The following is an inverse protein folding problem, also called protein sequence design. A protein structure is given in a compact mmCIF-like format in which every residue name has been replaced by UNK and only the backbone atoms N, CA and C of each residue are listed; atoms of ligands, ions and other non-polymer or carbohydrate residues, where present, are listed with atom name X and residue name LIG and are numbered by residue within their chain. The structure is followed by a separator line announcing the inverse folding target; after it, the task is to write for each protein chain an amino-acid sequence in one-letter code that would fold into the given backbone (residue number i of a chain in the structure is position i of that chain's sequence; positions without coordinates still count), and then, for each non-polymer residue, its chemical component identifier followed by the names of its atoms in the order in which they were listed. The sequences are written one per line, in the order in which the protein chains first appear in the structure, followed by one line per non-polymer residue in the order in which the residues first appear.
data_IF_903876580615
#
_entry.id   IF_903876580615
#
_cell.length_a   1.000
_cell.length_b   1.000
_cell.length_c   1.000
_cell.angle_alpha   90.00
_cell.angle_beta   90.00
_cell.angle_gamma   90.00
#
_symmetry.space_group_name_H-M   'P 1'
#
loop_
_entity.id
_entity.type
_entity.pdbx_description
1 polymer ?
#
# COMPACT_ATOMS: atom_id res chain seq x y z
N UNK A 1 3.98 11.29 -16.78
CA UNK A 1 3.02 10.51 -15.80
C UNK A 1 2.02 11.55 -15.47
N UNK A 2 0.27 10.27 -16.04
CA UNK A 2 -0.67 11.69 -15.20
C UNK A 2 -0.57 11.23 -13.90
N UNK A 3 -1.21 12.60 -13.25
CA UNK A 3 -1.55 12.94 -11.78
C UNK A 3 -1.99 11.14 -11.12
N UNK A 4 -1.95 11.30 -9.67
CA UNK A 4 -2.69 9.74 -9.41
C UNK A 4 -2.88 10.45 -7.79
N UNK A 5 -3.60 9.42 -7.20
CA UNK A 5 -4.02 9.25 -5.70
C UNK A 5 -3.94 8.33 -5.05
N UNK A 6 -3.18 8.08 -4.20
CA UNK A 6 -3.07 6.22 -3.75
C UNK A 6 -3.88 6.58 -1.81
N UNK A 7 -4.84 5.44 -1.80
CA UNK A 7 -5.64 5.13 -0.83
C UNK A 7 -4.87 4.56 -0.32
N UNK A 8 -4.40 4.57 1.05
CA UNK A 8 -3.78 3.53 1.73
C UNK A 8 -4.52 3.19 3.05
N UNK A 9 -4.77 2.35 3.47
CA UNK A 9 -5.51 1.66 4.50
C UNK A 9 -4.35 1.30 5.66
N UNK A 10 -4.35 1.67 7.18
CA UNK A 10 -3.93 1.23 8.04
C UNK A 10 -3.92 -0.40 8.44
N UNK A 11 -4.84 -1.04 7.93
CA UNK A 11 -5.22 -2.14 8.09
C UNK A 11 -5.46 -2.64 6.40
N UNK A 12 -4.45 -3.56 5.80
CA UNK A 12 -4.25 -4.07 4.78
C UNK A 12 -5.29 -5.43 4.81
N UNK A 13 -6.37 -5.13 4.71
CA UNK A 13 -7.60 -6.11 4.62
C UNK A 13 -8.02 -6.17 2.83
N UNK A 14 -8.42 -7.64 2.82
CA UNK A 14 -8.50 -7.75 1.22
C UNK A 14 -10.06 -7.07 1.03
N UNK A 15 -9.51 -6.64 -0.52
CA UNK A 15 -10.65 -5.97 -1.36
C UNK A 15 -12.05 -7.16 -1.12
N UNK A 16 -11.49 -8.63 -1.91
CA UNK A 16 -12.40 -9.41 -1.63
C UNK A 16 -13.28 -9.45 -0.25
N UNK A 17 -12.96 -8.76 0.53
CA UNK A 17 -13.73 -9.13 2.23
C UNK A 17 -15.39 -7.97 1.60
N UNK A 18 -16.00 -9.12 1.49
CA UNK A 18 -17.55 -8.27 1.44
C UNK A 18 -17.20 -6.75 2.32
N UNK A 19 -17.25 -7.04 3.21
CA UNK A 19 -17.70 -5.69 4.49
C UNK A 19 -16.65 -4.75 4.38
N UNK A 20 -15.77 -4.71 4.04
CA UNK A 20 -14.55 -4.03 3.64
C UNK A 20 -14.83 -3.49 1.95
N UNK A 21 -15.42 -4.00 0.83
CA UNK A 21 -15.01 -3.32 -0.16
C UNK A 21 -16.47 -2.57 0.06
N UNK A 22 -17.39 -2.59 0.28
CA UNK A 22 -18.37 -1.88 0.71
C UNK A 22 -18.46 -0.36 1.70
N UNK A 23 -17.11 -0.90 2.48
CA UNK A 23 -16.85 0.19 3.78
C UNK A 23 -16.06 0.92 2.37
N UNK A 24 -15.09 0.67 1.97
CA UNK A 24 -14.52 1.53 0.86
C UNK A 24 -15.24 2.41 -0.78
N UNK A 25 -16.11 1.73 -1.01
CA UNK A 25 -17.12 2.29 -2.31
C UNK A 25 -18.22 3.41 -0.98
N UNK A 26 -18.04 3.05 0.29
CA UNK A 26 -19.35 4.34 1.20
C UNK A 26 -17.70 5.54 1.12
N UNK A 27 -16.38 4.90 1.62
CA UNK A 27 -15.67 6.24 1.50
C UNK A 27 -15.28 7.07 0.69
N UNK A 28 -15.24 5.79 -0.89
CA UNK A 28 -15.38 6.72 -2.19
C UNK A 28 -16.48 7.66 -2.37
N UNK A 29 -17.81 7.43 -1.79
CA UNK A 29 -18.99 8.27 -2.32
C UNK A 29 -18.91 9.38 -1.28
N UNK A 30 -18.72 8.95 -0.56
CA UNK A 30 -18.56 10.57 0.93
C UNK A 30 -17.43 11.25 0.85
N UNK A 31 -16.15 10.79 0.39
CA UNK A 31 -15.12 11.40 0.49
C UNK A 31 -15.45 12.90 -0.60
N UNK A 32 -15.45 13.90 0.03
CA UNK A 32 -14.92 15.58 -0.83
C UNK A 32 -13.58 16.24 -0.30
N UNK A 33 -12.37 15.60 -0.78
CA UNK A 33 -11.08 15.98 -0.46
C UNK A 33 -10.51 15.59 0.58
N UNK A 34 -10.99 15.05 1.86
CA UNK A 34 -10.17 15.07 2.96
C UNK A 34 -9.00 14.46 2.62
N UNK A 35 -8.08 14.59 3.40
CA UNK A 35 -6.60 14.08 3.18
C UNK A 35 -6.61 12.60 4.34
N UNK A 36 -7.69 12.62 5.10
CA UNK A 36 -8.00 11.39 5.79
C UNK A 36 -9.29 10.79 5.83
N UNK A 37 -9.62 9.84 6.18
CA UNK A 37 -11.20 8.56 6.11
C UNK A 37 -10.47 7.92 7.30
N UNK A 38 -11.60 7.96 8.36
CA UNK A 38 -11.95 7.17 9.13
C UNK A 38 -12.84 6.22 9.00
N UNK A 39 -13.18 4.95 9.08
CA UNK A 39 -14.35 3.81 9.45
C UNK A 39 -14.13 3.28 10.64
N UNK A 40 -15.43 4.17 11.08
CA UNK A 40 -15.61 3.82 12.43
C UNK A 40 -17.09 2.97 12.56
N UNK A 41 -17.14 2.06 12.96
CA UNK A 41 -18.09 0.99 13.46
C UNK A 41 -19.31 1.63 14.30
N UNK A 42 -20.18 1.75 14.71
CA UNK A 42 -21.67 2.25 15.03
C UNK A 42 -21.72 3.42 14.85
N UNK A 43 -20.78 4.41 14.35
CA UNK A 43 -20.91 5.74 13.96
C UNK A 43 -22.21 5.82 12.75
N UNK A 44 -23.23 7.29 13.49
CA UNK A 44 -24.19 7.06 12.71
C UNK A 44 -24.44 8.25 11.00
N UNK A 45 -23.66 8.72 11.25
CA UNK A 45 -23.63 9.74 10.14
C UNK A 45 -21.70 10.17 10.11
N UNK A 46 -21.91 10.86 8.98
CA UNK A 46 -20.90 11.39 8.59
C UNK A 46 -20.15 12.40 9.12
N UNK A 47 -18.87 12.76 9.88
CA UNK A 47 -18.13 13.70 10.42
C UNK A 47 -17.17 14.67 9.77
N UNK A 48 -17.02 15.48 10.04
CA UNK A 48 -15.83 16.20 9.37
C UNK A 48 -15.21 17.35 10.07
N UNK A 49 -14.09 17.54 10.16
CA UNK A 49 -13.23 18.35 10.71
C UNK A 49 -12.10 18.42 10.49
N UNK A 50 -11.12 19.60 10.55
CA UNK A 50 -9.84 20.03 10.37
C UNK A 50 -8.69 20.20 11.56
N UNK A 51 -8.07 19.76 11.02
CA UNK A 51 -7.02 19.52 12.23
C UNK A 51 -5.59 20.75 11.43
N UNK A 52 -5.20 21.94 12.24
CA UNK A 52 -4.32 22.51 11.83
C UNK A 52 -3.13 22.08 13.00
N UNK A 53 -1.86 21.85 11.92
CA UNK A 53 -1.03 21.47 12.20
C UNK A 53 0.44 22.62 11.91
N UNK A 54 1.19 23.25 12.48
CA UNK A 54 1.77 24.39 11.52
C UNK A 54 0.93 25.46 10.76
N UNK A 55 1.53 25.17 9.79
CA UNK A 55 1.01 26.46 8.49
C UNK A 55 0.38 25.66 8.06
N UNK A 56 -0.20 24.20 7.75
CA UNK A 56 -1.19 23.42 6.88
C UNK A 56 -2.76 22.96 8.02
N UNK A 57 -3.89 22.74 7.37
CA UNK A 57 -4.81 22.38 7.62
C UNK A 57 -5.38 21.07 6.97
N UNK A 58 -5.27 19.97 7.83
CA UNK A 58 -5.49 18.64 7.28
C UNK A 58 -6.86 18.29 7.40
N UNK A 59 -7.25 18.02 6.54
CA UNK A 59 -9.10 17.72 6.46
C UNK A 59 -9.02 16.57 6.78
N UNK A 60 -10.45 15.41 7.47
CA UNK A 60 -10.39 14.51 7.98
C UNK A 60 -12.14 14.54 8.12
N UNK A 61 -12.30 12.89 7.53
CA UNK A 61 -13.67 12.65 7.82
C UNK A 61 -14.00 11.54 8.28
N UNK A 62 -14.45 10.76 9.24
CA UNK A 62 -15.28 9.71 9.55
C UNK A 62 -16.38 9.37 9.41
N UNK A 63 -16.79 7.98 8.66
CA UNK A 63 -17.86 7.69 8.64
C UNK A 63 -18.19 6.18 8.66
N UNK A 64 -19.46 5.72 8.55
CA UNK A 64 -20.38 5.10 9.33
C UNK A 64 -19.89 3.90 8.46
N UNK A 65 -19.20 2.76 9.01
CA UNK A 65 -18.76 1.67 8.37
C UNK A 65 -19.14 0.38 9.37
N UNK A 66 -18.63 -1.07 8.73
CA UNK A 66 -18.85 -2.72 8.79
C UNK A 66 -17.89 -2.82 10.11
N UNK A 67 -16.64 -2.30 9.28
CA UNK A 67 -14.79 -2.54 9.98
C UNK A 67 -14.51 -1.33 10.11
N UNK A 68 -13.11 -1.09 11.33
CA UNK A 68 -12.89 -0.36 11.61
C UNK A 68 -11.43 -0.49 10.56
N UNK A 69 -11.33 0.96 9.83
CA UNK A 69 -9.86 0.85 9.38
C UNK A 69 -9.43 2.84 9.49
N UNK A 70 -8.40 3.25 8.53
CA UNK A 70 -8.30 4.50 8.45
C UNK A 70 -7.04 4.66 7.30
N UNK A 71 -7.98 5.26 6.35
CA UNK A 71 -7.15 5.74 4.81
C UNK A 71 -7.00 7.09 5.13
N UNK A 72 -5.42 6.83 4.69
CA UNK A 72 -4.99 7.85 4.26
C UNK A 72 -4.85 8.28 2.90
N UNK A 73 -4.63 9.33 2.54
CA UNK A 73 -5.21 9.81 0.68
C UNK A 73 -4.29 10.54 0.41
N UNK A 74 -3.44 9.95 -0.44
CA UNK A 74 -1.71 10.53 -0.85
C UNK A 74 -1.89 11.00 -2.43
N UNK A 75 -1.99 12.36 -2.63
CA UNK A 75 -1.91 12.71 -3.77
C UNK A 75 -0.25 12.86 -3.97
N UNK A 76 -0.50 12.33 -5.44
CA UNK A 76 1.20 11.88 -5.96
C UNK A 76 1.33 13.13 -7.45
N UNK A 77 2.11 14.00 -7.31
CA UNK A 77 2.74 15.14 -8.40
C UNK A 77 3.02 14.42 -9.78
N UNK A 78 2.81 15.24 -10.44
CA UNK A 78 3.64 14.60 -11.87
C UNK A 78 5.20 14.51 -11.68
N UNK A 79 6.04 15.40 -10.74
CA UNK A 79 7.42 15.49 -10.64
C UNK A 79 7.29 14.17 -9.44
N UNK A 80 6.29 13.73 -8.86
CA UNK A 80 6.86 12.65 -7.99
C UNK A 80 7.12 12.82 -5.93
N UNK A 81 6.36 14.37 -6.37
CA UNK A 81 6.28 14.64 -4.76
C UNK A 81 4.97 14.58 -4.45
N UNK A 82 4.62 14.05 -3.30
CA UNK A 82 3.46 14.02 -2.60
C UNK A 82 3.09 14.34 -0.92
N UNK A 83 1.37 14.64 -1.18
CA UNK A 83 0.88 15.11 -0.19
C UNK A 83 -0.44 14.05 0.69
N UNK A 84 -0.72 14.16 1.84
CA UNK A 84 0.39 14.58 2.95
C UNK A 84 1.58 13.81 3.14
N UNK A 85 3.05 14.37 3.79
CA UNK A 85 4.37 13.55 3.72
C UNK A 85 4.16 11.99 4.88
N UNK A 86 3.28 12.16 5.47
CA UNK A 86 2.87 11.27 6.64
C UNK A 86 1.51 10.51 6.76
N UNK A 87 1.87 9.50 7.85
CA UNK A 87 0.14 8.74 7.55
C UNK A 87 0.85 7.27 7.53
N UNK A 88 -0.44 6.54 7.32
CA UNK A 88 -0.20 5.15 7.37
C UNK A 88 0.37 4.86 5.82
N UNK A 89 1.09 3.64 6.17
CA UNK A 89 1.72 3.09 5.08
C UNK A 89 2.33 4.02 3.96
N UNK A 90 2.88 5.04 4.64
CA UNK A 90 4.02 5.90 4.04
C UNK A 90 5.37 5.59 4.63
N UNK A 91 6.38 5.28 4.22
CA UNK A 91 7.53 5.42 4.96
C UNK A 91 8.65 6.63 4.38
N UNK A 92 9.32 6.65 6.44
CA UNK A 92 9.15 8.40 7.05
C UNK A 92 10.19 8.96 6.02
N UNK A 93 11.23 7.98 5.61
CA UNK A 93 12.23 7.96 5.12
C UNK A 93 12.04 9.12 3.48
N UNK A 94 11.22 9.02 3.64
CA UNK A 94 10.61 9.71 1.55
C UNK A 94 10.53 10.95 1.70
N UNK A 95 10.24 11.28 2.90
CA UNK A 95 10.10 13.22 3.09
C UNK A 95 9.35 13.96 1.87
N UNK A 96 8.17 12.95 1.44
CA UNK A 96 7.21 14.16 0.75
C UNK A 96 8.17 13.73 -1.12
N UNK A 97 9.33 12.49 -1.24
CA UNK A 97 9.72 12.23 -2.63
C UNK A 97 9.40 11.19 -3.00
N UNK A 98 8.31 10.36 -3.45
CA UNK A 98 7.92 9.28 -4.30
C UNK A 98 8.88 8.79 -5.38
N UNK A 99 9.28 7.32 -4.65
CA UNK A 99 10.80 6.66 -5.36
C UNK A 99 10.10 6.08 -6.79
N UNK A 100 11.40 6.06 -7.57
CA UNK A 100 11.40 5.20 -8.87
C UNK A 100 11.06 4.13 -9.35
N UNK A 101 11.29 3.13 -8.22
CA UNK A 101 11.59 1.31 -8.18
C UNK A 101 10.95 0.68 -7.56
N UNK A 102 9.76 1.53 -7.03
CA UNK A 102 9.42 0.90 -6.16
C UNK A 102 8.71 -1.02 -6.16
N UNK A 103 8.20 -0.86 -7.63
CA UNK A 103 7.80 -2.24 -8.13
C UNK A 103 8.76 -3.30 -8.08
N UNK A 104 9.77 -2.60 -8.65
CA UNK A 104 11.02 -3.39 -8.58
C UNK A 104 11.49 -3.83 -7.45
N UNK A 105 11.44 -2.87 -5.93
CA UNK A 105 12.12 -3.24 -5.26
C UNK A 105 11.28 -4.54 -4.20
N UNK A 106 9.65 -3.78 -4.60
CA UNK A 106 8.80 -5.24 -3.75
C UNK A 106 8.64 -6.59 -4.40
N UNK A 107 8.65 -6.69 -5.60
CA UNK A 107 9.03 -8.19 -6.40
C UNK A 107 10.11 -8.60 -6.07
N UNK A 108 11.02 -7.54 -6.27
CA UNK A 108 12.45 -8.10 -5.80
C UNK A 108 12.46 -8.64 -4.07
N UNK A 109 11.76 -8.08 -3.45
CA UNK A 109 11.48 -8.67 -1.70
C UNK A 109 10.98 -9.73 -1.49
N UNK A 110 11.96 -10.35 -0.23
CA UNK A 110 11.01 -11.58 0.18
C UNK A 110 10.96 -11.30 1.26
N UNK A 111 9.83 -11.32 2.24
CA UNK A 111 9.45 -11.37 3.56
C UNK A 111 10.01 -12.35 4.38
N UNK A 112 10.07 -11.96 5.68
CA UNK A 112 10.55 -12.52 6.45
C UNK A 112 8.98 -13.15 7.49
N UNK A 113 8.96 -14.41 8.03
CA UNK A 113 7.55 -14.96 8.91
C UNK A 113 8.09 -14.45 10.50
N UNK A 114 7.34 -13.46 10.89
CA UNK A 114 7.52 -13.10 12.72
C UNK A 114 6.38 -13.86 13.34
N UNK A 115 6.91 -13.80 14.69
CA UNK A 115 5.78 -13.79 15.58
C UNK A 115 5.35 -12.23 15.53
N UNK A 116 4.00 -11.82 15.97
CA UNK A 116 4.11 -10.34 16.78
C UNK A 116 2.70 -10.41 17.84
N UNK A 117 2.90 -9.34 19.17
CA UNK A 117 2.00 -8.92 19.84
C UNK A 117 0.45 -8.51 18.99
N UNK A 118 -0.46 -9.18 19.08
CA UNK A 118 -1.56 -8.77 18.45
C UNK A 118 -2.41 -7.15 19.20
N UNK A 119 -1.46 -6.59 20.03
CA UNK A 119 -2.16 -4.94 20.76
C UNK A 119 -0.85 -3.91 19.66
N UNK A 120 -2.12 -3.61 19.75
CA UNK A 120 -1.17 -1.43 19.21
C UNK A 120 -2.13 -1.13 19.78
N UNK A 121 -1.33 0.26 19.90
CA UNK A 121 -2.17 2.00 20.48
C UNK A 121 -2.24 2.46 19.34
N UNK A 122 -3.70 3.09 19.60
CA UNK A 122 -3.52 4.42 18.13
C UNK A 122 -4.09 4.84 18.66
N UNK A 123 -4.27 6.50 18.44
CA UNK A 123 -5.42 7.29 18.31
C UNK A 123 -6.53 7.56 17.69
N UNK A 124 -7.74 7.50 18.00
CA UNK A 124 -8.70 7.11 17.43
C UNK A 124 -9.35 8.13 17.76
N UNK A 125 -10.39 9.20 16.85
CA UNK A 125 -11.09 9.90 17.01
C UNK A 125 -12.43 9.32 17.74
N UNK A 126 -13.12 10.54 18.60
CA UNK A 126 -14.36 10.57 19.04
C UNK A 126 -15.10 11.62 19.00
N UNK A 127 -16.37 11.42 18.94
CA UNK A 127 -17.20 12.83 19.04
C UNK A 127 -17.77 13.45 20.23
N UNK A 128 -17.59 14.12 21.15
CA UNK A 128 -18.21 14.76 21.82
C UNK A 128 -18.75 16.31 21.97
N UNK A 129 -20.08 16.36 22.19
CA UNK A 129 -20.62 17.52 21.85
C UNK A 129 -20.10 18.61 20.73
N UNK A 130 -20.30 17.94 19.37
CA UNK A 130 -19.64 18.95 18.16
C UNK A 130 -17.92 18.82 18.05
N UNK A 131 -17.24 18.66 18.53
CA UNK A 131 -15.70 18.40 19.02
C UNK A 131 -14.76 17.22 18.97
N UNK A 132 -14.09 16.81 18.32
CA UNK A 132 -13.42 15.86 17.55
C UNK A 132 -12.25 15.85 19.21
N UNK A 133 -12.01 14.40 19.69
CA UNK A 133 -11.09 14.72 20.83
C UNK A 133 -10.35 12.89 20.24
N UNK A 134 -9.06 13.22 20.42
CA UNK A 134 -8.32 11.93 20.24
C UNK A 134 -8.24 11.29 21.31
N UNK A 135 -8.10 9.37 21.58
CA UNK A 135 -8.24 9.14 22.55
C UNK A 135 -6.76 7.85 22.45
N UNK A 136 -6.05 7.61 22.82
CA UNK A 136 -5.27 6.10 22.87
C UNK A 136 -5.98 5.11 23.04
N UNK A 137 -6.37 4.25 22.34
CA UNK A 137 -6.53 3.18 22.50
C UNK A 137 -5.76 1.74 22.35
N UNK A 138 -5.87 0.81 23.16
CA UNK A 138 -5.20 -0.66 22.62
C UNK A 138 -6.46 -1.21 21.91
N UNK A 139 -6.03 -1.87 20.66
CA UNK A 139 -6.63 -2.40 19.76
C UNK A 139 -6.15 -4.03 19.85
N UNK A 140 -6.63 -5.10 19.41
CA UNK A 140 -6.41 -5.84 19.74
C UNK A 140 -6.74 -6.62 18.12
N UNK A 141 -5.64 -7.22 17.20
CA UNK A 141 -6.00 -7.69 16.00
C UNK A 141 -6.56 -8.92 16.43
N UNK A 142 -7.49 -9.48 15.49
CA UNK A 142 -7.78 -10.94 15.49
C UNK A 142 -6.94 -11.86 15.24
N UNK A 143 -6.74 -12.90 15.27
CA UNK A 143 -5.79 -14.02 14.10
C UNK A 143 -5.83 -13.73 12.54
N UNK A 144 -7.02 -13.13 12.25
CA UNK A 144 -7.23 -13.14 10.79
C UNK A 144 -7.47 -14.42 9.76
N UNK A 145 -6.94 -14.63 8.89
CA UNK A 145 -6.98 -15.66 8.11
C UNK A 145 -5.56 -16.26 8.17
N UNK A 146 -5.51 -17.97 8.73
CA UNK A 146 -4.50 -18.61 8.80
C UNK A 146 -4.23 -19.40 7.87
N UNK A 147 -2.94 -20.00 7.06
CA UNK A 147 -2.77 -21.01 6.90
C UNK A 147 -2.72 -22.57 7.59
N UNK A 148 -3.48 -23.23 7.66
CA UNK A 148 -3.99 -24.29 8.29
C UNK A 148 -2.29 -25.25 8.84
N UNK A 149 -1.82 -26.24 9.84
CA UNK A 149 -0.56 -26.86 10.13
C UNK A 149 -1.89 -28.12 9.46
N UNK A 150 -1.30 -28.60 8.20
CA UNK A 150 -1.26 -29.47 7.29
C UNK A 150 -0.50 -31.38 7.66
N UNK A 151 0.36 -31.09 7.39
CA UNK A 151 1.64 -32.11 8.44
C UNK A 151 2.59 -31.50 9.45
N UNK A 152 3.09 -32.45 10.16
CA UNK A 152 4.17 -31.93 11.24
C UNK A 152 4.98 -33.40 11.20
N UNK A 153 6.29 -32.77 10.75
CA UNK A 153 7.16 -33.73 11.34
C UNK A 153 8.28 -33.77 11.94
N UNK A 154 7.74 -34.75 13.09
CA UNK A 154 8.61 -34.61 14.37
C UNK A 154 10.24 -34.94 14.38
N UNK A 155 10.45 -35.99 13.22
CA UNK A 155 12.49 -36.18 13.15
C UNK A 155 12.73 -34.99 12.75
N UNK A 156 12.26 -33.70 11.95
CA UNK A 156 12.97 -33.21 11.07
C UNK A 156 12.65 -31.61 12.02
N UNK A 157 11.43 -31.78 12.77
CA UNK A 157 11.22 -30.55 13.59
C UNK A 157 10.99 -29.54 12.49
N UNK A 158 9.75 -30.09 11.66
CA UNK A 158 8.88 -29.35 10.48
C UNK A 158 7.65 -29.32 10.68
N UNK A 159 6.88 -28.31 10.40
CA UNK A 159 5.64 -27.97 9.87
C UNK A 159 5.16 -27.86 8.62
N UNK A 160 4.66 -28.68 7.80
CA UNK A 160 4.04 -27.79 6.75
C UNK A 160 2.90 -27.52 6.94
N UNK A 161 2.97 -26.17 6.36
CA UNK A 161 1.66 -24.91 6.18
C UNK A 161 1.21 -24.92 4.51
N UNK A 162 -0.18 -25.67 4.57
CA UNK A 162 -0.86 -25.64 2.96
C UNK A 162 -1.70 -24.92 2.74
N UNK A 163 -2.11 -24.07 1.68
CA UNK A 163 -3.02 -22.98 1.55
C UNK A 163 -4.35 -24.34 0.80
N UNK A 164 -5.97 -24.01 1.69
CA UNK A 164 -6.74 -25.04 1.04
C UNK A 164 -7.86 -24.02 0.77
N UNK A 165 -8.91 -24.14 0.42
CA UNK A 165 -8.85 -25.37 -0.99
C UNK A 165 -7.78 -25.51 -1.75
N UNK A 166 -7.88 -27.32 -1.81
CA UNK A 166 -6.32 -27.59 -2.73
C UNK A 166 -6.67 -28.07 -4.10
N UNK A 167 -7.60 -26.86 -4.56
CA UNK A 167 -7.97 -26.89 -5.97
C UNK A 167 -6.91 -26.49 -6.76
N UNK A 168 -7.00 -26.63 -7.98
CA UNK A 168 -6.05 -26.76 -9.30
C UNK A 168 -6.55 -25.18 -9.65
N UNK A 169 -7.36 -24.42 -9.09
CA UNK A 169 -7.59 -23.14 -9.25
C UNK A 169 -6.50 -21.84 -8.78
N UNK A 170 -6.46 -21.19 -9.34
CA UNK A 170 -5.37 -20.41 -8.60
C UNK A 170 -6.33 -19.47 -7.56
N UNK A 171 -5.70 -18.91 -6.30
CA UNK A 171 -6.36 -18.29 -5.46
C UNK A 171 -6.46 -16.97 -5.77
N UNK A 172 -7.38 -16.17 -5.45
CA UNK A 172 -7.52 -15.02 -6.03
C UNK A 172 -7.90 -14.11 -4.66
N UNK A 173 -7.65 -14.49 -3.77
CA UNK A 173 -8.03 -13.88 -2.10
C UNK A 173 -8.18 -15.05 -1.15
N UNK A 174 -6.70 -15.81 -0.93
CA UNK A 174 -6.14 -16.47 -0.39
C UNK A 174 -7.21 -16.50 1.43
N UNK A 175 -7.07 -14.93 2.10
CA UNK A 175 -7.29 -14.81 3.08
C UNK A 175 -9.07 -14.84 3.10
N UNK A 176 -9.64 -14.50 2.11
CA UNK A 176 -10.76 -14.61 2.05
C UNK A 176 -11.51 -16.23 1.79
N UNK A 177 -10.74 -16.76 1.15
CA UNK A 177 -10.95 -18.40 0.84
C UNK A 177 -11.27 -19.03 1.78
N UNK A 178 -9.78 -18.89 2.86
CA UNK A 178 -9.74 -19.24 4.27
C UNK A 178 -10.75 -19.15 4.92
N UNK A 179 -10.75 -17.66 5.58
CA UNK A 179 -11.79 -17.85 6.28
C UNK A 179 -13.64 -18.31 5.56
N UNK A 180 -13.88 -18.49 4.85
CA UNK A 180 -15.08 -18.99 4.25
C UNK A 180 -14.74 -20.53 4.37
N UNK A 181 -13.53 -21.01 3.76
CA UNK A 181 -13.68 -22.38 4.19
C UNK A 181 -13.30 -22.74 5.88
N UNK A 182 -12.50 -22.49 6.12
CA UNK A 182 -12.68 -23.11 8.12
C UNK A 182 -13.57 -22.00 9.14
N UNK A 183 -14.06 -20.84 8.62
CA UNK A 183 -14.75 -19.49 9.66
C UNK A 183 -13.86 -19.16 9.93
N UNK A 184 -14.24 -18.23 11.43
CA UNK A 184 -13.11 -17.28 12.10
C UNK A 184 -11.89 -18.23 13.39
N UNK A 185 -11.12 -17.62 12.83
CA UNK A 185 -10.20 -18.45 13.85
C UNK A 185 -10.16 -17.43 15.18
N UNK A 186 -9.56 -17.68 16.28
CA UNK A 186 -9.28 -16.80 17.75
C UNK A 186 -8.13 -17.27 18.06
N UNK A 187 -7.53 -16.59 18.90
CA UNK A 187 -6.58 -16.88 19.86
C UNK A 187 -6.98 -17.71 20.51
N UNK A 188 -5.72 -18.84 20.52
CA UNK A 188 -6.16 -20.18 21.74
C UNK A 188 -5.45 -19.33 23.13
N UNK A 189 -4.04 -18.36 22.93
CA UNK A 189 -4.12 -18.25 24.15
C UNK A 189 -3.76 -16.29 23.81
N UNK A 190 -3.65 -15.74 24.76
CA UNK A 190 -2.59 -14.23 24.10
C UNK A 190 -1.85 -14.22 24.07
N UNK A 191 -1.69 -13.76 22.53
CA UNK A 191 -0.17 -13.86 21.77
C UNK A 191 0.96 -12.87 22.73
N UNK A 192 2.09 -13.69 22.11
CA UNK A 192 3.02 -13.11 22.49
C UNK A 192 4.24 -12.89 21.31
N UNK A 193 5.20 -12.42 21.73
CA UNK A 193 6.72 -12.46 21.11
C UNK A 193 7.40 -13.97 21.14
N UNK A 194 5.98 -14.91 20.31
CA UNK A 194 6.42 -16.54 20.57
C UNK A 194 5.56 -17.42 19.98
N UNK A 195 5.91 -18.27 19.36
CA UNK A 195 4.62 -18.88 18.79
C UNK A 195 3.10 -19.45 19.13
N UNK A 196 2.51 -17.82 18.05
CA UNK A 196 0.84 -17.91 18.48
C UNK A 196 -0.04 -19.26 17.79
N UNK A 197 -0.36 -19.39 18.57
CA UNK A 197 -1.34 -20.30 18.25
C UNK A 197 -3.12 -20.05 18.09
N UNK A 198 -3.80 -19.67 16.91
CA UNK A 198 -5.27 -19.77 16.57
C UNK A 198 -5.93 -20.81 16.53
N UNK A 199 -7.25 -21.25 16.96
CA UNK A 199 -8.34 -21.96 16.96
C UNK A 199 -9.32 -22.20 16.39
N UNK A 200 -10.01 -22.45 15.58
CA UNK A 200 -11.46 -21.99 14.63
C UNK A 200 -12.57 -22.73 15.73
N UNK A 201 -13.46 -22.49 15.45
CA UNK A 201 -15.34 -22.63 16.35
C UNK A 201 -15.40 -24.72 16.38
N UNK A 202 -14.32 -25.03 15.24
CA UNK A 202 -14.20 -26.71 14.94
C UNK A 202 -13.12 -27.37 15.69
N UNK A 203 -12.14 -26.52 16.44
CA UNK A 203 -11.06 -26.90 17.04
C UNK A 203 -9.54 -27.47 16.11
N UNK A 204 -9.96 -26.89 14.87
CA UNK A 204 -8.46 -26.67 13.92
C UNK A 204 -7.45 -25.57 14.37
N UNK A 205 -6.42 -25.93 14.56
CA UNK A 205 -5.62 -25.13 15.28
C UNK A 205 -4.79 -24.53 13.63
N UNK A 206 -4.34 -23.17 14.01
CA UNK A 206 -3.12 -22.47 12.64
C UNK A 206 -2.24 -21.90 13.16
N UNK A 207 -1.07 -21.64 12.86
CA UNK A 207 -0.18 -20.93 13.32
C UNK A 207 -0.44 -19.09 12.55
N UNK A 208 -0.08 -18.24 13.34
CA UNK A 208 -0.32 -17.27 13.47
C UNK A 208 1.00 -16.90 12.83
N UNK A 209 1.26 -16.03 11.57
CA UNK A 209 2.67 -15.37 11.37
C UNK A 209 2.34 -13.61 10.72
N UNK A 210 2.79 -13.17 10.94
CA UNK A 210 3.05 -11.26 10.51
C UNK A 210 3.79 -12.14 9.60
N UNK A 211 3.93 -11.05 8.21
CA UNK A 211 4.61 -11.21 7.18
C UNK A 211 5.52 -9.04 7.20
N UNK A 212 7.15 -9.58 7.53
CA UNK A 212 8.10 -8.41 7.47
C UNK A 212 8.35 -8.30 6.30
N UNK A 213 8.22 -7.36 5.81
CA UNK A 213 8.69 -6.70 4.69
C UNK A 213 10.02 -6.45 4.82
N UNK A 214 10.94 -6.38 4.02
CA UNK A 214 12.38 -5.57 3.84
C UNK A 214 12.18 -3.68 3.42
N UNK A 215 12.91 -3.03 4.01
CA UNK A 215 13.19 -1.75 3.59
C UNK A 215 13.40 -1.79 2.14
N UNK A 216 12.95 -0.99 1.40
CA UNK A 216 11.78 0.39 1.82
C UNK A 216 10.65 -0.15 2.11
N UNK A 217 10.10 -1.02 1.81
CA UNK A 217 8.85 -1.70 1.62
C UNK A 217 8.34 -2.03 3.67
N UNK A 218 9.41 -2.12 4.23
CA UNK A 218 8.37 -2.40 5.51
C UNK A 218 7.57 -1.25 6.30
N UNK A 219 7.62 -0.32 6.11
CA UNK A 219 6.79 0.32 6.73
C UNK A 219 5.61 1.19 5.95
N UNK A 220 5.62 0.86 4.41
CA UNK A 220 4.10 0.73 3.64
C UNK A 220 3.30 -0.29 4.21
N UNK A 221 3.94 -1.51 5.35
CA UNK A 221 2.31 -2.30 5.43
C UNK A 221 2.91 -2.21 7.21
N UNK A 222 1.97 -1.42 7.75
CA UNK A 222 2.97 -1.14 8.98
C UNK A 222 2.36 -2.11 10.00
N UNK A 223 1.57 -3.12 9.98
CA UNK A 223 0.84 -3.90 10.93
C UNK A 223 1.27 -5.38 10.03
N UNK A 224 2.30 -5.49 8.98
CA UNK A 224 2.94 -6.73 8.06
C UNK A 224 2.31 -7.11 6.98
N UNK A 225 1.01 -6.78 7.01
CA UNK A 225 0.12 -7.37 5.78
C UNK A 225 -0.03 -8.66 6.08
N UNK A 226 -0.58 -9.09 4.75
CA UNK A 226 -1.75 -10.68 4.68
C UNK A 226 -1.16 -11.58 3.86
N UNK A 227 -1.68 -12.83 3.75
CA UNK A 227 -1.23 -13.39 2.65
C UNK A 227 -1.72 -13.56 1.22
N UNK A 228 -2.41 -12.00 1.35
CA UNK A 228 -3.08 -11.79 -0.30
C UNK A 228 -2.20 -11.02 -0.46
N UNK A 229 -1.19 -10.30 0.08
CA UNK A 229 0.37 -9.85 0.00
C UNK A 229 0.67 -10.37 -0.91
N UNK A 230 1.39 -11.96 -0.17
CA UNK A 230 2.26 -12.87 -0.56
C UNK A 230 2.03 -13.02 -1.98
N UNK A 231 0.57 -13.20 -2.13
CA UNK A 231 -0.07 -14.13 -3.69
C UNK A 231 0.07 -12.92 -4.68
N UNK A 232 -0.76 -11.56 -4.34
CA UNK A 232 -0.13 -10.38 -5.19
C UNK A 232 1.12 -10.66 -5.53
N UNK A 233 2.38 -10.23 -5.01
CA UNK A 233 3.71 -10.53 -4.68
C UNK A 233 3.96 -11.72 -6.06
N UNK A 234 3.69 -12.84 -5.56
CA UNK A 234 3.95 -14.29 -6.10
C UNK A 234 3.57 -13.91 -7.69
N UNK A 235 1.94 -13.49 -8.10
CA UNK A 235 1.22 -13.54 -9.07
C UNK A 235 1.85 -12.21 -9.86
N UNK A 236 2.25 -11.45 -9.35
CA UNK A 236 2.70 -10.08 -9.92
C UNK A 236 4.10 -10.70 -10.72
N UNK A 237 5.25 -11.53 -10.18
CA UNK A 237 6.73 -12.26 -10.60
C UNK A 237 6.07 -13.08 -11.79
N UNK A 238 5.07 -13.68 -11.44
CA UNK A 238 4.82 -14.58 -12.67
C UNK A 238 4.47 -13.76 -13.61
N UNK A 239 3.69 -12.74 -14.12
CA UNK A 239 3.24 -11.84 -14.79
C UNK A 239 4.46 -11.13 -15.63
N UNK A 240 5.22 -10.90 -14.63
CA UNK A 240 6.19 -10.15 -15.08
C UNK A 240 7.11 -11.02 -15.97
N UNK A 241 7.23 -12.17 -15.90
CA UNK A 241 8.45 -13.34 -16.49
C UNK A 241 7.67 -13.76 -17.85
N UNK A 242 6.06 -13.59 -17.86
CA UNK A 242 5.53 -13.84 -19.07
C UNK A 242 4.59 -12.69 -19.48
N UNK A 243 4.89 -11.40 -19.37
CA UNK A 243 4.09 -10.36 -19.59
C UNK A 243 3.27 -10.33 -20.85
N UNK A 244 4.11 -10.62 -21.85
CA UNK A 244 3.32 -10.80 -23.60
C UNK A 244 1.59 -11.49 -23.08
N UNK A 245 1.79 -12.70 -22.70
CA UNK A 245 0.69 -13.94 -22.43
C UNK A 245 0.00 -13.29 -21.47
N UNK A 246 0.43 -12.29 -20.33
CA UNK A 246 -0.22 -11.76 -18.80
C UNK A 246 -1.27 -10.48 -19.35
N UNK A 247 -0.72 -9.92 -20.65
CA UNK A 247 -1.40 -8.44 -20.54
C UNK A 247 -2.69 -8.28 -20.35
N UNK A 248 -3.83 -8.62 -20.72
CA UNK A 248 -5.12 -8.88 -20.04
C UNK A 248 -5.14 -9.09 -18.70
N UNK A 249 -4.48 -9.68 -17.97
CA UNK A 249 -4.51 -10.39 -16.72
C UNK A 249 -4.37 -9.10 -15.70
N UNK A 250 -2.89 -8.33 -16.13
CA UNK A 250 -2.47 -7.28 -15.38
C UNK A 250 -3.24 -6.27 -15.67
N UNK A 251 -4.05 -5.72 -17.02
CA UNK A 251 -4.66 -4.73 -17.05
C UNK A 251 -5.85 -5.40 -16.08
N UNK A 252 -6.86 -6.50 -16.20
CA UNK A 252 -7.66 -6.76 -15.25
C UNK A 252 -7.16 -6.33 -13.68
N UNK A 253 -5.97 -6.95 -12.95
CA UNK A 253 -5.75 -6.51 -11.86
C UNK A 253 -5.57 -5.52 -11.65
N UNK A 254 -5.16 -4.50 -12.74
CA UNK A 254 -4.68 -3.17 -11.80
C UNK A 254 -6.01 -2.22 -12.60
N UNK A 255 -7.32 -3.14 -13.06
CA UNK A 255 -8.87 -2.58 -13.17
C UNK A 255 -9.36 -2.28 -11.75
N UNK A 256 -9.05 -3.55 -11.01
CA UNK A 256 -9.93 -3.74 -9.70
C UNK A 256 -9.82 -2.91 -9.10
N UNK A 257 -8.61 -2.48 -8.25
CA UNK A 257 -7.54 -1.24 -7.66
C UNK A 257 -7.63 0.11 -7.82
N UNK A 258 -8.03 0.89 -9.15
CA UNK A 258 -8.16 1.29 -9.60
C UNK A 258 -9.44 2.43 -10.22
N UNK A 259 -9.74 2.91 -10.05
CA UNK A 259 -10.69 4.10 -10.05
C UNK A 259 -10.45 5.33 -11.02
N UNK A 260 -11.79 6.12 -11.92
CA UNK A 260 -11.69 7.68 -11.87
C UNK A 260 -11.64 8.32 -10.84
N UNK A 261 -10.62 9.15 -10.43
CA UNK A 261 -11.30 9.89 -9.00
C UNK A 261 -10.75 11.64 -9.28
N UNK A 262 -11.19 12.26 -8.98
CA UNK A 262 -11.19 13.60 -9.12
C UNK A 262 -10.32 14.49 -7.36
N UNK A 263 -9.83 15.21 -6.95
CA UNK A 263 -8.72 15.88 -6.15
C UNK A 263 -8.34 17.33 -6.74
N UNK A 264 -7.82 18.20 -6.04
CA UNK A 264 -7.99 19.65 -6.38
C UNK A 264 -6.08 20.46 -7.19
N UNK A 265 -6.20 20.81 -7.92
CA UNK A 265 -4.62 21.79 -8.40
C UNK A 265 -3.78 21.79 -6.93
N UNK A 266 -4.73 22.90 -5.82
CA UNK A 266 -3.84 22.78 -4.83
C UNK A 266 -3.11 21.76 -4.03
N UNK A 267 -4.22 20.41 -3.70
CA UNK A 267 -3.22 18.99 -3.56
C UNK A 267 -2.37 17.87 -4.45
N UNK A 268 -2.64 18.36 -6.01
CA UNK A 268 -1.67 17.90 -6.32
C UNK A 268 -0.47 18.34 -6.92
N UNK A 269 -0.36 19.92 -6.66
CA UNK A 269 0.69 20.59 -7.17
C UNK A 269 1.24 21.50 -6.05
N UNK A 270 0.48 21.91 -5.63
CA UNK A 270 0.99 22.99 -4.56
C UNK A 270 1.58 22.55 -3.04
N UNK A 271 0.84 21.94 -2.62
CA UNK A 271 0.91 21.31 -1.32
C UNK A 271 2.22 20.19 -1.37
N UNK A 272 2.51 19.20 -2.60
CA UNK A 272 3.59 18.68 -2.82
C UNK A 272 4.40 19.30 -3.17
N UNK A 273 4.99 20.48 -3.56
CA UNK A 273 5.96 21.74 -4.18
C UNK A 273 6.36 21.75 -2.75
N UNK A 274 5.46 22.66 -1.95
CA UNK A 274 5.82 23.42 -0.84
C UNK A 274 6.33 22.62 0.19
N UNK A 275 6.19 21.31 0.22
CA UNK A 275 6.45 19.99 1.12
C UNK A 275 7.70 19.43 1.37
N UNK A 276 7.54 19.45 -0.83
CA UNK A 276 9.44 19.25 -0.78
C UNK A 276 10.41 20.05 -0.97
N UNK A 277 9.82 21.53 -1.30
CA UNK A 277 11.12 22.60 -1.06
C UNK A 277 11.28 22.70 -2.19
N UNK A 278 10.48 22.56 -3.38
CA UNK A 278 10.62 22.76 -4.63
C UNK A 278 9.52 23.90 -4.94
N UNK A 279 9.32 25.55 -4.70
CA UNK A 279 8.37 26.27 -4.59
C UNK A 279 9.14 27.01 -5.64
N UNK A 280 10.23 27.27 -5.41
CA UNK A 280 10.69 28.02 -7.19
C UNK A 280 10.30 27.17 -8.93
N UNK A 281 10.47 26.21 -8.61
CA UNK A 281 9.63 25.28 -9.73
C UNK A 281 8.36 25.09 -9.73
N UNK A 282 7.51 25.19 -8.53
CA UNK A 282 6.16 25.29 -8.60
C UNK A 282 5.57 26.59 -9.42
N UNK A 283 6.62 28.30 -8.85
CA UNK A 283 6.06 29.34 -9.40
C UNK A 283 5.95 29.60 -10.71
N UNK A 284 7.48 28.98 -11.01
CA UNK A 284 7.35 28.88 -12.80
C UNK A 284 6.37 28.33 -13.62
N UNK A 285 6.02 26.71 -13.17
CA UNK A 285 5.88 26.19 -13.69
C UNK A 285 3.69 26.63 -13.78
N UNK A 286 3.37 27.64 -12.64
CA UNK A 286 2.09 28.29 -12.49
C UNK A 286 2.03 29.10 -13.08
N UNK A 287 3.00 30.35 -13.19
CA UNK A 287 3.61 31.49 -14.22
C UNK A 287 3.42 31.02 -15.77
N UNK A 288 3.78 29.71 -16.08
CA UNK A 288 3.71 29.39 -17.24
C UNK A 288 2.40 28.60 -18.16
N UNK A 289 1.65 28.25 -16.86
CA UNK A 289 0.32 27.68 -17.60
C UNK A 289 -0.91 28.25 -16.75
N UNK A 290 -1.02 28.88 -15.75
CA UNK A 290 -2.28 29.66 -15.63
C UNK A 290 -2.10 31.66 -15.64
N UNK A 291 -0.63 31.30 -16.23
CA UNK A 291 -0.51 33.24 -16.59
C UNK A 291 -0.62 34.16 -14.85
N UNK A 292 -0.37 33.35 -14.05
CA UNK A 292 0.00 34.07 -12.33
C UNK A 292 1.26 33.97 -12.60
N UNK A 293 1.77 35.66 -12.37
CA UNK A 293 3.00 35.77 -11.89
C UNK A 293 2.55 36.81 -10.36
N UNK A 294 3.74 35.79 -9.84
CA UNK A 294 4.02 35.89 -7.90
C UNK A 294 5.20 35.05 -7.52
N UNK A 295 5.77 36.11 -6.48
CA UNK A 295 7.22 36.25 -6.14
C UNK A 295 7.73 34.92 -4.82
N UNK A 296 6.03 34.42 -4.10
CA UNK A 296 6.13 34.01 -3.29
C UNK A 296 4.88 33.21 -2.61
N UNK A 297 5.00 32.01 -2.23
CA UNK A 297 3.48 31.47 -1.65
C UNK A 297 2.41 32.23 -1.21
N UNK A 298 2.60 33.03 -0.48
CA UNK A 298 2.02 34.20 0.31
C UNK A 298 0.80 34.87 -0.69
N UNK A 299 1.81 35.20 -1.52
CA UNK A 299 1.54 35.89 -2.87
C UNK A 299 0.85 35.44 -3.92
N UNK A 300 0.98 33.86 -3.91
CA UNK A 300 -0.13 32.93 -4.64
C UNK A 300 -1.38 33.00 -3.92
N UNK A 301 -1.56 32.68 -3.20
CA UNK A 301 -2.57 32.66 -2.12
C UNK A 301 -3.31 33.85 -1.92
N UNK A 302 -3.23 34.87 -1.73
CA UNK A 302 -3.71 36.17 -2.00
C UNK A 302 -4.14 36.45 -3.57
N UNK A 303 -3.77 35.85 -4.13
CA UNK A 303 -4.01 35.66 -5.90
C UNK A 303 -5.55 35.66 -6.24
N UNK A 304 -5.74 37.08 -6.85
CA UNK A 304 -8.00 36.59 -6.86
C UNK A 304 -7.99 35.63 -7.73
N UNK A 305 -7.25 35.13 -8.48
CA UNK A 305 -7.03 33.99 -9.31
C UNK A 305 -7.25 32.70 -8.28
N UNK A 306 -6.76 32.41 -7.16
CA UNK A 306 -6.04 31.75 -6.66
C UNK A 306 -7.13 30.29 -5.85
N UNK A 307 -8.42 30.98 -5.89
CA UNK A 307 -9.51 29.89 -5.45
C UNK A 307 -10.07 29.26 -6.88
N UNK A 308 -10.30 30.29 -7.85
CA UNK A 308 -11.05 29.50 -8.92
C UNK A 308 -10.24 28.72 -9.48
N UNK A 309 -8.59 28.62 -9.48
CA UNK A 309 -7.78 27.88 -10.29
C UNK A 309 -7.51 26.53 -9.35
N UNK A 310 -7.20 27.03 -8.62
CA UNK A 310 -6.77 25.92 -7.49
C UNK A 310 -6.93 25.06 -6.69
N UNK A 311 -8.95 25.08 -6.41
CA UNK A 311 -9.71 24.49 -5.79
C UNK A 311 -10.56 23.96 -7.31
N UNK A 312 -10.28 24.00 -7.76
CA UNK A 312 -11.08 23.34 -9.24
C UNK A 312 -10.76 21.78 -9.48
N UNK A 313 -11.31 21.37 -9.43
CA UNK A 313 -11.75 19.80 -9.65
C UNK A 313 -10.92 19.37 -10.95
N UNK A 314 -9.95 18.25 -10.54
CA UNK A 314 -8.61 17.56 -11.67
C UNK A 314 -9.43 16.15 -11.68
N UNK A 315 -9.40 15.79 -13.03
CA UNK A 315 -9.35 14.16 -12.91
C UNK A 315 -8.14 13.63 -12.55
N UNK A 316 -7.82 12.16 -11.54
CA UNK A 316 -6.64 11.51 -10.82
C UNK A 316 -7.20 10.00 -11.27
N UNK A 317 -6.04 8.82 -11.53
CA UNK A 317 -6.20 7.85 -11.32
C UNK A 317 -6.22 7.48 -9.57
N UNK A 318 -7.27 7.11 -8.77
CA UNK A 318 -7.21 6.65 -8.08
C UNK A 318 -6.48 4.84 -7.70
N UNK A 319 -5.82 4.77 -6.86
CA UNK A 319 -5.28 3.73 -6.95
C UNK A 319 -5.61 3.09 -4.94
N UNK A 320 -6.10 1.93 -4.82
CA UNK A 320 -6.72 1.33 -3.79
C UNK A 320 -5.66 0.38 -3.00
N UNK A 321 -4.53 1.25 -1.87
CA UNK A 321 -3.68 0.50 -1.47
C UNK A 321 -2.24 0.26 -2.49
N UNK A 322 -1.06 -0.50 -1.79
CA UNK A 322 0.03 -0.46 -2.29
C UNK A 322 0.26 -1.34 -3.33
N UNK A 323 -0.76 -2.16 -2.63
CA UNK A 323 -0.84 -3.25 -3.68
C UNK A 323 -1.24 -3.10 -5.60
N UNK A 324 -2.26 -2.11 -5.12
CA UNK A 324 -3.00 -1.57 -6.44
C UNK A 324 -1.90 -0.63 -7.26
N UNK A 325 -1.19 0.46 -6.84
CA UNK A 325 0.22 1.10 -6.90
C UNK A 325 1.21 -0.15 -8.05
N UNK A 326 1.05 -0.95 -7.27
CA UNK A 326 2.19 -1.57 -7.84
C UNK A 326 1.36 -2.60 -9.27
N UNK A 327 -0.17 -3.00 -9.00
CA UNK A 327 -0.58 -3.80 -10.60
C UNK A 327 -0.89 -2.69 -11.44
N UNK A 328 -0.88 -1.18 -11.00
CA UNK A 328 -1.02 0.21 -11.94
C UNK A 328 0.39 0.48 -12.33
N UNK A 329 1.30 0.35 -11.61
CA UNK A 329 2.80 0.66 -12.05
C UNK A 329 2.84 -0.68 -13.49
N UNK A 330 2.59 -1.93 -12.86
CA UNK A 330 2.88 -2.79 -13.92
C UNK A 330 2.19 -2.69 -15.48
N UNK A 331 0.79 -2.29 -15.12
CA UNK A 331 0.11 -2.21 -16.26
C UNK A 331 0.74 -1.20 -17.02
N UNK A 332 0.77 0.21 -16.46
CA UNK A 332 1.31 1.30 -16.96
C UNK A 332 2.63 0.73 -17.72
N UNK A 333 3.81 0.29 -17.32
CA UNK A 333 4.94 -0.12 -17.91
C UNK A 333 4.50 -1.31 -19.20
N UNK A 334 3.34 -2.30 -18.94
CA UNK A 334 3.51 -3.42 -20.15
C UNK A 334 1.93 -3.06 -21.06
N UNK A 335 1.02 -2.30 -20.89
CA UNK A 335 -0.30 -2.03 -21.25
C UNK A 335 -0.07 -0.46 -22.17
N UNK A 336 0.37 0.39 -21.07
CA UNK A 336 0.27 1.46 -21.75
C UNK A 336 1.67 2.29 -22.51
N UNK A 337 2.80 1.94 -21.95
CA UNK A 337 4.19 2.14 -22.50
C UNK A 337 4.54 1.49 -23.19
N UNK A 338 4.30 0.37 -23.17
CA UNK A 338 4.51 -1.33 -23.78
C UNK A 338 6.38 -1.15 -24.12
N UNK A 339 6.65 -0.91 -22.95
CA UNK A 339 8.13 -1.12 -22.39
C UNK A 339 8.76 -2.59 -22.03
N UNK A 340 9.64 -2.86 -22.55
CA UNK A 340 10.48 -4.36 -22.63
C UNK A 340 11.20 -4.46 -21.39
N UNK A 341 10.29 -5.39 -20.42
CA UNK A 341 10.79 -5.43 -19.50
C UNK A 341 11.87 -7.40 -19.60
N UNK A 342 12.70 -7.42 -18.97
CA UNK A 342 13.10 -8.43 -18.55
C UNK A 342 13.54 -8.95 -16.89
N UNK A 343 13.28 -10.08 -16.81
CA UNK A 343 13.55 -10.41 -15.51
C UNK A 343 14.63 -11.00 -14.90
N UNK A 344 15.53 -10.86 -13.34
CA UNK A 344 16.89 -11.26 -13.03
C UNK A 344 16.34 -12.63 -12.80
N UNK A 345 17.39 -13.56 -13.61
CA UNK A 345 18.15 -14.85 -13.00
C UNK A 345 17.94 -15.34 -12.08
N UNK A 346 18.14 -14.68 -10.94
CA UNK A 346 18.30 -14.92 -9.47
C UNK A 346 17.34 -14.55 -8.46
N UNK A 347 16.64 -13.25 -8.96
CA UNK A 347 15.70 -12.83 -8.02
C UNK A 347 14.08 -12.50 -8.67
N UNK A 348 14.33 -12.84 -9.95
CA UNK A 348 12.97 -12.76 -10.65
C UNK A 348 12.53 -11.27 -10.85
N UNK A 349 13.14 -10.41 -10.03
CA UNK A 349 13.02 -9.05 -10.21
C UNK A 349 13.22 -8.10 -11.67
N UNK A 350 12.59 -7.27 -11.92
CA UNK A 350 12.76 -6.45 -12.89
C UNK A 350 14.42 -5.87 -13.37
N UNK A 351 14.64 -5.86 -14.66
CA UNK A 351 16.59 -5.73 -15.26
C UNK A 351 16.24 -4.28 -16.49
N UNK A 352 17.27 -4.03 -16.29
CA UNK A 352 17.12 -2.44 -17.30
C UNK A 352 18.40 -2.40 -18.11
N UNK A 353 18.55 -2.08 -19.01
CA UNK A 353 19.85 -2.22 -19.68
C UNK A 353 20.12 -3.35 -21.11
N UNK A 354 21.08 -3.50 -21.18
CA UNK A 354 21.34 -4.05 -22.37
C UNK A 354 20.90 -5.38 -22.96
N UNK A 355 21.26 -6.03 -23.79
CA UNK A 355 20.64 -7.01 -24.53
C UNK A 355 20.68 -8.33 -23.41
N UNK A 356 22.04 -8.87 -23.49
CA UNK A 356 22.40 -9.75 -22.88
C UNK A 356 22.70 -9.74 -21.10
N UNK A 357 22.12 -8.38 -20.35
CA UNK A 357 21.69 -8.52 -19.04
C UNK A 357 21.20 -9.68 -18.27
N UNK A 358 21.42 -10.39 -17.96
CA UNK A 358 21.08 -11.70 -16.74
C UNK A 358 20.47 -11.00 -15.52
N UNK A 359 21.19 -10.53 -15.02
CA UNK A 359 20.97 -10.35 -13.32
C UNK A 359 20.86 -8.69 -12.82
N UNK A 360 20.71 -8.45 -11.60
CA UNK A 360 20.03 -6.97 -11.24
C UNK A 360 21.68 -7.00 -11.21
N UNK A 361 21.56 -5.44 -11.55
CA UNK A 361 22.84 -4.14 -10.87
C UNK A 361 22.32 -4.13 -9.48
N UNK A 362 23.51 -3.18 -8.93
CA UNK A 362 23.75 -2.42 -7.22
C UNK A 362 22.69 -1.73 -7.18
N UNK A 363 21.74 -1.04 -8.32
CA UNK A 363 20.79 -0.14 -8.24
C UNK A 363 19.73 -0.64 -8.69
N UNK A 364 19.13 -1.60 -9.26
CA UNK A 364 18.51 -2.35 -9.33
C UNK A 364 17.79 -3.72 -8.18
N UNK A 365 18.69 -4.05 -7.60
CA UNK A 365 18.54 -5.08 -6.65
C UNK A 365 19.66 -4.97 -5.86
N UNK A 366 20.44 -3.73 -4.72
CA UNK A 366 21.47 -4.25 -3.95
C UNK A 366 21.80 -5.42 -3.44
N UNK A 367 20.52 -6.13 -2.56
CA UNK A 367 21.04 -7.72 -2.01
C UNK A 367 20.74 -8.60 -3.13
N UNK A 368 20.08 -8.72 -3.95
CA UNK A 368 20.39 -9.47 -4.94
C UNK A 368 21.78 -9.59 -5.60
N UNK A 369 22.18 -8.32 -6.09
CA UNK A 369 23.81 -8.02 -6.31
C UNK A 369 24.82 -8.31 -5.60
N UNK A 370 24.33 -8.16 -4.09
CA UNK A 370 25.79 -8.70 -3.23
C UNK A 370 25.80 -10.15 -3.10
N UNK A 371 24.54 -10.66 -3.16
CA UNK A 371 24.46 -12.48 -2.87
C UNK A 371 25.05 -12.98 -4.09
N UNK A 372 25.11 -12.47 -5.19
CA UNK A 372 25.94 -12.90 -6.75
C UNK A 372 27.18 -12.83 -6.76
N UNK A 373 27.66 -11.32 -6.34
CA UNK A 373 29.16 -11.08 -6.20
C UNK A 373 30.09 -12.29 -5.39
N UNK A 374 29.13 -12.76 -3.53
CA UNK A 374 29.31 -13.35 -2.67
C UNK A 374 30.19 -14.53 -3.34
N UNK A 375 28.44 -14.94 -4.19
CA UNK A 375 28.80 -16.52 -4.47
C UNK A 375 29.72 -16.69 -5.55
N UNK A 376 30.03 -15.63 -6.52
CA UNK A 376 30.89 -15.45 -7.73
C UNK A 376 32.68 -15.57 -7.03
N UNK A 377 32.83 -15.08 -5.95
CA UNK A 377 34.29 -15.01 -5.11
C UNK A 377 34.53 -16.35 -4.60
N UNK A 378 33.26 -16.97 -3.97
CA UNK A 378 33.41 -18.65 -3.26
C UNK A 378 33.84 -19.67 -4.42
N UNK A 379 33.25 -18.99 -5.93
CA UNK A 379 33.06 -20.26 -6.65
C UNK A 379 34.68 -19.76 -7.30
N UNK A 380 35.01 -18.56 -6.95
CA UNK A 380 36.32 -18.31 -7.78
C UNK A 380 37.84 -19.14 -7.01
N UNK A 381 37.44 -19.16 -5.42
CA UNK A 381 38.25 -19.28 -4.46
C UNK A 381 38.16 -21.64 -4.80
N UNK A 382 36.78 -21.98 -4.75
CA UNK A 382 37.38 -23.09 -5.44
C UNK A 382 37.71 -23.73 -6.70
N UNK A 383 37.77 -23.16 -7.64
CA UNK A 383 39.00 -23.72 -9.06
C UNK A 383 40.35 -22.93 -8.22
#
# INVERSE_FOLDING_TARGET
MKPFQIWLPLFNISWETPSFSRDVERAQRSWDGEDRIWLIPGLKEVKRWSIKEGLSTFNECAIPSETFNNITIVNVSKNRTFFPQEGNGIPGEWGGNFPENLLNLWVSSNPTFISIDNKFKMNIPFFINDKVAYKEVIRTMPPGPIIPITKVDKEDLLVELKWTPNNNIESISPEVESSEFFGKYKWEKEPKNTFNLAVNDGGKKAFHTAILWKQPIQEMFPLGGGIDLLNHNSYLRRCLKDKQKNKVNIALQASRLTTVGWTTLEKQMVFPALYSGCMKNLLFEIEGSFDIEVNSFEELTEHELYTETFHSRIEVTRIFGWEGYFWWQLNNLVNVENKSIKTCELCEGMISGKIDKRYCSKKENPDCFRKRKAANKRNERKK
#
